data_IF_196865509788
#
_entry.id   IF_196865509788
#
_cell.length_a   1.000
_cell.length_b   1.000
_cell.length_c   1.000
_cell.angle_alpha   90.00
_cell.angle_beta   90.00
_cell.angle_gamma   90.00
#
_symmetry.space_group_name_H-M   'P 1'
#
loop_
_entity.id
_entity.type
_entity.pdbx_description
1 polymer ?
#
# COMPACT_ATOMS: atom_id res chain seq x y z
N UNK A 1 9.87 39.03 -70.65
CA UNK A 1 10.66 38.09 -70.84
C UNK A 1 10.22 37.08 -69.76
N UNK A 2 9.17 36.05 -70.68
CA UNK A 2 10.44 34.81 -70.56
C UNK A 2 11.18 33.94 -69.95
N UNK A 3 10.96 32.86 -69.29
CA UNK A 3 9.59 31.86 -69.35
C UNK A 3 10.35 31.21 -67.94
N UNK A 4 9.67 29.78 -67.63
CA UNK A 4 9.42 29.20 -68.55
C UNK A 4 8.75 27.09 -67.90
N UNK A 5 7.88 26.98 -68.56
CA UNK A 5 7.44 25.37 -67.67
C UNK A 5 6.95 25.03 -66.30
N UNK A 6 6.38 24.46 -65.75
CA UNK A 6 5.29 23.38 -66.40
C UNK A 6 4.51 21.99 -65.71
N UNK A 7 4.02 21.33 -66.28
CA UNK A 7 3.38 20.00 -65.77
C UNK A 7 2.17 20.20 -64.89
N UNK A 8 0.80 20.53 -65.33
CA UNK A 8 -0.22 19.20 -65.28
C UNK A 8 -0.61 18.25 -64.09
N UNK A 9 -1.85 17.82 -63.98
CA UNK A 9 -2.49 17.89 -62.63
C UNK A 9 -3.24 16.34 -62.89
N UNK A 10 -3.70 16.17 -61.49
CA UNK A 10 -4.62 14.96 -61.08
C UNK A 10 -3.64 13.63 -60.44
N UNK A 11 -4.05 13.59 -59.23
CA UNK A 11 -4.63 11.85 -58.90
C UNK A 11 -4.75 12.48 -56.87
N UNK A 12 -6.24 12.51 -56.82
CA UNK A 12 -6.31 12.47 -55.76
C UNK A 12 -8.06 13.10 -55.68
N UNK A 13 -9.24 11.95 -55.75
CA UNK A 13 -10.62 12.07 -55.98
C UNK A 13 -10.78 12.73 -54.11
N UNK A 14 -11.39 13.68 -54.33
CA UNK A 14 -12.31 13.81 -52.78
C UNK A 14 -13.07 12.39 -52.70
N UNK A 15 -12.93 11.03 -53.16
CA UNK A 15 -13.34 10.28 -51.80
C UNK A 15 -13.37 9.99 -50.57
N UNK A 16 -14.30 10.50 -49.60
CA UNK A 16 -15.09 9.76 -48.53
C UNK A 16 -14.24 9.72 -47.73
N UNK A 17 -12.98 10.29 -47.16
CA UNK A 17 -12.75 9.95 -45.71
C UNK A 17 -13.52 9.80 -44.65
N UNK A 18 -14.32 9.02 -44.62
CA UNK A 18 -15.45 8.07 -44.11
C UNK A 18 -14.70 7.73 -42.83
N UNK A 19 -13.49 8.79 -42.28
CA UNK A 19 -12.73 8.18 -41.19
C UNK A 19 -13.43 7.64 -39.63
N UNK A 20 -14.46 6.48 -39.19
CA UNK A 20 -14.98 6.22 -38.21
C UNK A 20 -14.52 7.19 -37.04
N UNK A 21 -15.41 7.69 -36.02
CA UNK A 21 -14.58 8.72 -35.11
C UNK A 21 -13.88 7.29 -34.13
N UNK A 22 -12.65 7.79 -34.13
CA UNK A 22 -11.78 6.81 -33.17
C UNK A 22 -13.00 6.51 -32.41
N UNK A 23 -13.17 5.01 -31.94
CA UNK A 23 -13.89 4.89 -30.73
C UNK A 23 -12.58 5.25 -29.56
N UNK A 24 -13.14 5.66 -28.57
CA UNK A 24 -12.75 6.10 -27.49
C UNK A 24 -12.51 4.92 -27.04
N UNK A 25 -10.90 4.71 -26.64
CA UNK A 25 -10.38 3.02 -26.34
C UNK A 25 -11.23 2.52 -25.10
N UNK A 26 -12.08 1.60 -25.10
CA UNK A 26 -12.72 0.77 -24.31
C UNK A 26 -12.58 1.00 -22.63
N UNK A 27 -11.18 1.21 -22.28
CA UNK A 27 -10.53 1.31 -21.04
C UNK A 27 -11.06 3.23 -20.65
N UNK A 28 -10.99 4.07 -21.39
CA UNK A 28 -11.42 5.27 -21.38
C UNK A 28 -12.93 5.35 -21.20
N UNK A 29 -14.04 4.59 -21.16
CA UNK A 29 -15.22 4.69 -21.53
C UNK A 29 -15.71 4.98 -19.84
N UNK A 30 -16.25 5.72 -19.09
CA UNK A 30 -16.83 6.13 -17.99
C UNK A 30 -16.93 4.94 -17.42
N UNK A 31 -17.71 3.91 -17.98
CA UNK A 31 -18.08 2.23 -17.50
C UNK A 31 -17.28 1.22 -17.55
N UNK A 32 -16.27 1.56 -17.91
CA UNK A 32 -14.70 0.52 -18.32
C UNK A 32 -13.58 1.40 -17.67
N UNK A 33 -13.64 1.98 -17.29
CA UNK A 33 -12.60 2.85 -16.09
C UNK A 33 -12.37 1.96 -15.37
N UNK A 34 -11.12 1.13 -15.41
CA UNK A 34 -10.10 0.94 -14.56
C UNK A 34 -9.94 1.47 -13.20
N UNK A 35 -9.94 1.31 -12.21
CA UNK A 35 -9.99 1.39 -10.81
C UNK A 35 -11.22 2.52 -10.17
N UNK A 36 -13.03 1.39 -10.57
CA UNK A 36 -13.84 1.81 -9.52
C UNK A 36 -14.04 1.19 -8.62
N UNK A 37 -13.21 0.23 -7.78
CA UNK A 37 -13.66 -0.49 -6.92
C UNK A 37 -12.42 0.31 -5.82
N UNK A 38 -12.64 0.21 -4.43
CA UNK A 38 -11.79 0.74 -3.29
C UNK A 38 -11.85 -0.48 -2.24
N UNK A 39 -10.84 -0.72 -1.81
CA UNK A 39 -10.66 -2.19 -0.67
C UNK A 39 -10.24 -1.22 0.83
N UNK A 40 -11.31 -1.21 1.34
CA UNK A 40 -10.93 -0.54 2.71
C UNK A 40 -11.12 -1.41 3.94
N UNK A 41 -9.98 -1.32 4.90
CA UNK A 41 -10.18 -2.32 5.98
C UNK A 41 -10.55 -1.20 7.23
N UNK A 42 -11.69 -1.36 8.04
CA UNK A 42 -12.49 -0.99 9.13
C UNK A 42 -11.78 -1.92 10.67
N UNK A 43 -11.53 -0.82 11.24
CA UNK A 43 -11.32 -0.83 12.55
C UNK A 43 -12.34 -1.50 13.28
N UNK A 44 -12.31 -2.19 14.24
CA UNK A 44 -13.51 -2.55 15.23
C UNK A 44 -13.53 -4.30 15.86
N UNK A 45 -14.25 -4.79 16.62
CA UNK A 45 -14.44 -6.09 17.28
C UNK A 45 -15.55 -6.81 16.68
N UNK A 46 -15.46 -7.71 16.08
CA UNK A 46 -14.41 -8.09 15.59
C UNK A 46 -14.05 -6.82 14.02
N UNK A 47 -13.28 -6.81 13.44
CA UNK A 47 -12.58 -6.34 12.05
C UNK A 47 -13.74 -6.07 10.74
N UNK A 48 -13.60 -4.97 10.05
CA UNK A 48 -14.39 -5.27 8.50
C UNK A 48 -13.48 -4.69 7.41
N UNK A 49 -13.64 -5.75 6.70
CA UNK A 49 -13.11 -5.47 5.13
C UNK A 49 -14.15 -5.62 4.18
N UNK A 50 -13.74 -4.22 3.15
CA UNK A 50 -14.99 -3.71 2.25
C UNK A 50 -14.58 -3.67 1.17
N UNK A 51 -15.14 -4.26 -0.27
CA UNK A 51 -14.99 -3.49 -1.34
C UNK A 51 -16.04 -2.61 -1.83
N UNK A 52 -15.76 -1.53 -1.88
CA UNK A 52 -16.51 -0.40 -2.22
C UNK A 52 -16.69 0.41 -3.61
N UNK A 53 -17.44 0.66 -4.07
CA UNK A 53 -17.56 1.54 -5.22
C UNK A 53 -17.18 3.17 -4.43
N UNK A 54 -16.74 4.18 -5.78
CA UNK A 54 -16.18 5.67 -5.82
C UNK A 54 -17.28 6.34 -4.68
N UNK A 55 -18.41 5.89 -4.40
CA UNK A 55 -19.18 6.38 -4.10
C UNK A 55 -19.46 6.00 -2.23
N UNK A 56 -18.88 5.14 -2.11
CA UNK A 56 -19.11 4.58 -0.61
C UNK A 56 -19.67 2.93 -0.67
N UNK A 57 -20.62 2.76 -1.99
CA UNK A 57 -21.81 1.96 -1.96
C UNK A 57 -21.03 0.58 -2.21
N UNK A 58 -21.01 -0.30 -0.82
CA UNK A 58 -20.36 -1.70 -0.64
C UNK A 58 -21.02 -2.84 -1.59
N UNK A 59 -19.83 -3.28 -2.41
CA UNK A 59 -20.04 -4.50 -3.39
C UNK A 59 -19.75 -6.06 -2.69
N UNK A 60 -18.67 -5.95 -1.70
CA UNK A 60 -18.42 -6.94 -1.32
C UNK A 60 -17.82 -6.60 0.33
N UNK A 61 -18.29 -7.69 1.42
CA UNK A 61 -17.67 -7.75 2.50
C UNK A 61 -16.97 -8.79 3.23
N UNK A 62 -16.26 -8.60 3.94
CA UNK A 62 -15.81 -9.84 4.89
C UNK A 62 -15.35 -9.84 6.32
N UNK A 63 -16.33 -10.38 7.36
CA UNK A 63 -16.12 -10.15 8.89
C UNK A 63 -15.92 -11.69 9.16
N UNK A 64 -15.28 -11.77 10.35
CA UNK A 64 -15.22 -13.61 11.14
C UNK A 64 -16.58 -14.06 10.99
N UNK A 65 -17.81 -13.75 10.28
CA UNK A 65 -19.26 -14.62 10.82
C UNK A 65 -19.22 -15.06 9.35
N UNK A 66 -18.32 -14.17 7.94
CA UNK A 66 -19.00 -15.06 7.17
C UNK A 66 -17.70 -16.85 6.52
N UNK A 67 -16.91 -16.31 7.74
CA UNK A 67 -16.79 -17.81 7.82
C UNK A 67 -17.03 -18.80 7.99
N UNK A 68 -17.37 -20.22 6.79
CA UNK A 68 -17.76 -20.73 7.23
C UNK A 68 -17.61 -22.38 7.10
N UNK A 69 -15.92 -22.37 7.25
CA UNK A 69 -15.43 -23.60 6.72
C UNK A 69 -14.59 -23.82 7.79
N UNK A 70 -14.25 -24.97 8.28
CA UNK A 70 -13.83 -25.19 9.53
C UNK A 70 -12.13 -25.12 9.25
N UNK A 71 -11.90 -24.82 10.36
CA UNK A 71 -10.40 -23.76 11.16
C UNK A 71 -9.47 -24.86 12.06
N UNK A 72 -8.34 -25.26 11.68
CA UNK A 72 -7.58 -25.34 12.61
C UNK A 72 -7.70 -24.48 14.18
N UNK A 73 -8.08 -25.20 15.59
CA UNK A 73 -8.15 -24.44 16.20
C UNK A 73 -7.48 -23.15 16.95
N UNK A 74 -6.45 -23.50 16.40
CA UNK A 74 -5.14 -22.07 17.01
C UNK A 74 -6.02 -20.52 15.78
N UNK A 75 -6.08 -21.48 14.71
CA UNK A 75 -5.99 -20.55 13.63
C UNK A 75 -7.52 -19.77 13.82
N UNK A 76 -8.60 -20.58 14.51
CA UNK A 76 -9.99 -20.04 15.00
C UNK A 76 -10.12 -19.06 16.48
N UNK A 77 -9.07 -19.64 17.16
CA UNK A 77 -8.75 -18.67 18.47
C UNK A 77 -8.46 -17.16 18.19
N UNK A 78 -7.27 -17.40 16.96
CA UNK A 78 -6.99 -15.86 16.51
C UNK A 78 -8.08 -15.30 16.03
N UNK A 79 -9.08 -16.01 14.44
CA UNK A 79 -10.08 -15.34 13.82
C UNK A 79 -10.97 -14.93 14.95
N UNK A 80 -10.87 -15.60 16.02
CA UNK A 80 -12.48 -15.16 17.34
C UNK A 80 -11.68 -14.47 18.47
N UNK A 81 -10.50 -13.91 18.21
CA UNK A 81 -9.64 -12.87 19.13
C UNK A 81 -10.48 -11.38 19.40
N UNK A 82 -9.87 -10.61 20.03
CA UNK A 82 -10.76 -9.70 20.69
C UNK A 82 -9.60 -8.44 19.74
N UNK A 83 -8.50 -8.68 18.79
CA UNK A 83 -8.09 -7.77 18.42
C UNK A 83 -8.86 -7.16 17.45
N UNK A 84 -8.79 -5.59 17.37
CA UNK A 84 -9.04 -5.07 16.18
C UNK A 84 -8.33 -4.29 15.08
N UNK A 85 -7.47 -5.02 14.54
CA UNK A 85 -6.68 -4.56 13.49
C UNK A 85 -7.29 -4.58 11.84
N UNK A 86 -7.04 -3.78 11.08
CA UNK A 86 -7.57 -4.12 9.72
C UNK A 86 -6.15 -2.74 8.88
N UNK A 87 -4.70 -3.06 8.80
CA UNK A 87 -3.47 -2.27 9.15
C UNK A 87 -3.14 -2.73 7.66
N UNK A 88 -3.51 -3.59 6.71
CA UNK A 88 -3.36 -4.09 5.63
C UNK A 88 -4.25 -5.01 4.34
N UNK A 89 -4.19 -3.87 3.30
CA UNK A 89 -4.87 -4.60 2.10
C UNK A 89 -4.52 -4.69 0.80
N UNK A 90 -4.10 -5.77 0.18
CA UNK A 90 -3.61 -6.08 -0.72
C UNK A 90 -4.34 -7.02 -1.64
N UNK A 91 -4.70 -6.38 -3.50
CA UNK A 91 -5.51 -7.23 -4.27
C UNK A 91 -4.14 -7.80 -4.95
N UNK A 92 -5.19 -9.51 -4.93
CA UNK A 92 -3.76 -10.69 -5.29
C UNK A 92 -4.59 -11.19 -6.79
N UNK A 93 -3.74 -12.38 -7.12
CA UNK A 93 -4.97 -13.58 -8.08
C UNK A 93 -5.52 -12.75 -9.08
N UNK A 94 -5.40 -11.54 -9.83
CA UNK A 94 -6.16 -10.75 -10.83
C UNK A 94 -7.60 -10.48 -10.06
N UNK A 95 -7.79 -9.85 -9.00
CA UNK A 95 -9.11 -9.86 -8.11
C UNK A 95 -9.31 -11.05 -7.49
N UNK A 96 -9.06 -11.96 -7.61
CA UNK A 96 -9.93 -13.08 -6.53
C UNK A 96 -9.13 -13.33 -5.64
N UNK A 97 -8.39 -12.99 -5.14
CA UNK A 97 -8.62 -13.25 -3.55
C UNK A 97 -7.73 -11.29 -2.98
N UNK A 98 -7.78 -11.67 -1.74
CA UNK A 98 -7.84 -10.31 -0.98
C UNK A 98 -6.50 -10.36 -0.37
N UNK A 99 -5.28 -10.43 0.35
CA UNK A 99 -4.34 -10.61 1.65
C UNK A 99 -4.36 -9.34 2.07
N UNK A 100 -4.57 -9.77 3.72
CA UNK A 100 -4.83 -8.75 4.46
C UNK A 100 -4.36 -9.12 5.60
N UNK A 101 -4.32 -7.81 6.83
CA UNK A 101 -3.86 -8.36 8.30
C UNK A 101 -5.39 -8.07 8.75
N UNK A 102 -6.43 -8.94 9.39
CA UNK A 102 -7.23 -9.02 9.72
C UNK A 102 -7.13 -9.53 11.50
N UNK A 103 -7.68 -8.81 12.10
CA UNK A 103 -7.53 -8.76 13.84
C UNK A 103 -6.37 -9.53 14.08
N UNK A 104 -6.48 -10.64 14.83
CA UNK A 104 -5.02 -11.56 15.60
C UNK A 104 -4.64 -12.29 13.65
N UNK A 105 -4.50 -12.28 12.72
CA UNK A 105 -4.08 -12.69 11.59
C UNK A 105 -3.79 -12.33 10.45
N UNK A 106 -2.75 -12.49 10.02
CA UNK A 106 -2.50 -12.63 8.44
C UNK A 106 -2.63 -13.05 7.89
N UNK A 107 -3.55 -13.04 6.48
CA UNK A 107 -4.44 -13.86 5.98
C UNK A 107 -4.87 -13.62 4.83
N UNK A 108 -4.93 -14.48 3.47
CA UNK A 108 -5.33 -14.39 2.15
C UNK A 108 -7.14 -15.10 2.02
N UNK A 109 -7.75 -14.13 1.52
CA UNK A 109 -9.16 -14.39 1.18
C UNK A 109 -9.57 -14.91 -0.33
N UNK A 110 -10.63 -15.81 -0.52
CA UNK A 110 -10.88 -15.75 -2.22
C UNK A 110 -12.05 -14.78 -1.97
N UNK A 111 -11.51 -14.13 -3.16
CA UNK A 111 -12.88 -12.66 -3.57
C UNK A 111 -13.60 -13.53 -4.85
N UNK A 112 -14.53 -14.16 -5.00
CA UNK A 112 -14.98 -14.70 -5.88
C UNK A 112 -16.63 -14.94 -5.92
N UNK A 113 -17.16 -13.19 -5.88
CA UNK A 113 -18.48 -13.32 -5.56
C UNK A 113 -19.34 -13.98 -6.37
N UNK A 114 -19.22 -14.22 -7.71
CA UNK A 114 -19.84 -14.70 -8.89
C UNK A 114 -19.90 -16.31 -8.56
N UNK A 115 -18.99 -16.77 -7.50
CA UNK A 115 -18.74 -18.22 -6.93
C UNK A 115 -19.25 -18.13 -5.54
N UNK A 116 -19.92 -18.09 -4.67
CA UNK A 116 -20.70 -18.51 -3.34
C UNK A 116 -20.26 -19.52 -2.88
N UNK A 117 -19.91 -20.53 -3.13
CA UNK A 117 -19.30 -21.98 -2.70
C UNK A 117 -17.74 -21.31 -2.09
N UNK A 118 -17.10 -20.70 -2.48
CA UNK A 118 -15.47 -20.54 -2.83
C UNK A 118 -15.04 -19.03 -2.27
N UNK A 119 -16.28 -18.43 -2.46
CA UNK A 119 -15.98 -17.14 -2.37
C UNK A 119 -15.86 -16.80 -0.19
N UNK A 120 -15.16 -15.64 -0.23
CA UNK A 120 -14.98 -15.64 1.38
C UNK A 120 -14.03 -16.92 1.90
N UNK A 121 -13.86 -17.87 1.48
CA UNK A 121 -12.89 -18.49 1.68
C UNK A 121 -11.13 -18.29 2.46
N UNK A 122 -11.08 -18.25 3.74
CA UNK A 122 -9.87 -18.39 3.71
C UNK A 122 -8.83 -19.57 3.08
N UNK A 123 -7.74 -18.92 2.48
CA UNK A 123 -6.66 -20.47 1.68
C UNK A 123 -5.37 -20.12 2.20
N UNK A 124 -5.56 -19.14 3.05
CA UNK A 124 -4.06 -18.98 3.74
C UNK A 124 -4.26 -18.22 5.33
N UNK A 125 -3.64 -18.69 6.30
CA UNK A 125 -3.67 -18.06 7.37
C UNK A 125 -2.74 -18.36 8.62
N UNK A 126 -2.21 -17.20 9.00
CA UNK A 126 -1.41 -17.29 10.23
C UNK A 126 -1.62 -16.63 11.71
N UNK A 127 -1.66 -16.78 12.50
CA UNK A 127 -1.98 -16.15 13.76
C UNK A 127 -0.49 -15.02 13.89
N UNK A 128 -1.13 -14.10 14.29
CA UNK A 128 -0.25 -12.77 14.82
C UNK A 128 0.43 -13.07 16.05
N UNK A 129 -0.02 -13.82 17.07
CA UNK A 129 0.03 -13.92 18.63
C UNK A 129 1.33 -15.26 18.63
N UNK A 130 2.45 -14.59 18.12
CA UNK A 130 3.68 -15.46 17.90
C UNK A 130 5.11 -14.06 18.38
N UNK A 131 5.97 -14.35 19.02
CA UNK A 131 7.21 -13.63 19.01
C UNK A 131 7.58 -13.00 17.99
N UNK A 132 6.96 -13.54 16.49
CA UNK A 132 7.52 -13.35 15.38
C UNK A 132 7.01 -12.40 14.26
N UNK A 133 5.31 -12.29 15.34
CA UNK A 133 4.07 -11.73 14.68
C UNK A 133 3.56 -10.84 15.07
N UNK A 134 3.60 -10.43 16.37
CA UNK A 134 3.16 -9.98 17.28
C UNK A 134 2.42 -8.46 17.22
N UNK A 135 3.06 -8.08 16.21
CA UNK A 135 2.70 -6.74 15.61
C UNK A 135 2.77 -6.58 13.87
N UNK A 136 2.65 -7.86 13.73
CA UNK A 136 2.38 -7.67 12.11
C UNK A 136 1.71 -6.63 11.39
N UNK A 137 1.87 -6.10 10.74
CA UNK A 137 1.27 -4.81 10.17
C UNK A 137 1.00 -4.68 8.50
N UNK A 138 2.23 -5.36 7.38
CA UNK A 138 1.54 -5.52 6.01
C UNK A 138 2.18 -6.76 5.76
N UNK A 139 1.22 -6.89 4.74
CA UNK A 139 1.85 -8.16 4.11
C UNK A 139 1.83 -7.88 2.37
N UNK A 140 2.48 -8.79 1.42
CA UNK A 140 2.52 -8.67 0.15
C UNK A 140 2.94 -10.00 -0.64
N UNK A 141 2.52 -10.12 -1.69
CA UNK A 141 2.23 -11.27 -2.48
C UNK A 141 3.90 -11.59 -2.91
N UNK A 142 4.74 -12.65 -2.91
CA UNK A 142 5.32 -12.72 -3.55
C UNK A 142 5.46 -13.72 -5.23
N UNK A 143 6.78 -13.96 -6.05
CA UNK A 143 6.50 -15.25 -6.78
C UNK A 143 6.25 -16.46 -5.75
N UNK A 144 5.86 -17.44 -6.97
CA UNK A 144 5.17 -18.94 -6.52
C UNK A 144 4.50 -18.97 -5.52
N UNK A 145 3.18 -18.61 -4.95
CA UNK A 145 2.28 -18.45 -3.99
C UNK A 145 3.01 -18.13 -2.92
N UNK A 146 3.64 -17.25 -2.13
CA UNK A 146 4.75 -17.03 -1.60
C UNK A 146 3.98 -15.71 -1.09
N UNK A 147 4.32 -15.25 0.52
CA UNK A 147 3.03 -14.07 1.28
C UNK A 147 4.52 -14.04 2.39
N UNK A 148 4.72 -12.34 1.93
CA UNK A 148 5.85 -11.79 3.08
C UNK A 148 4.90 -11.15 4.10
N UNK A 149 5.03 -11.25 5.14
CA UNK A 149 4.52 -10.50 6.56
C UNK A 149 5.37 -10.35 7.11
N UNK A 150 5.04 -8.70 7.46
CA UNK A 150 6.04 -7.76 7.77
C UNK A 150 5.84 -7.32 9.35
N UNK A 151 6.53 -6.77 10.75
CA UNK A 151 6.11 -6.38 11.66
C UNK A 151 6.95 -5.47 11.81
N UNK A 152 5.80 -4.70 12.94
CA UNK A 152 6.05 -3.00 13.50
C UNK A 152 6.89 -3.14 14.43
N UNK A 153 7.57 -4.11 14.30
CA UNK A 153 8.39 -4.31 15.39
C UNK A 153 9.75 -3.82 15.82
N UNK A 154 10.16 -3.42 16.68
CA UNK A 154 11.09 -2.73 17.52
C UNK A 154 12.66 -3.34 17.72
N UNK A 155 13.13 -4.79 17.76
CA UNK A 155 14.22 -5.69 17.44
C UNK A 155 15.26 -5.93 16.39
N UNK A 156 16.17 -6.02 16.91
CA UNK A 156 16.91 -6.44 15.68
C UNK A 156 16.76 -7.59 14.99
N UNK A 157 16.27 -8.63 15.47
CA UNK A 157 15.80 -9.56 14.79
C UNK A 157 13.97 -9.33 14.58
N UNK A 158 13.16 -8.30 14.62
CA UNK A 158 12.19 -8.52 14.01
C UNK A 158 12.79 -7.69 11.96
N UNK A 159 11.24 -8.32 11.51
CA UNK A 159 11.66 -7.82 10.26
C UNK A 159 10.28 -8.35 9.26
N UNK A 160 10.46 -9.31 8.51
CA UNK A 160 9.96 -9.81 7.20
C UNK A 160 9.94 -11.67 7.79
N UNK A 161 8.73 -12.13 7.62
CA UNK A 161 8.42 -13.60 7.63
C UNK A 161 8.11 -14.06 6.17
N UNK A 162 8.45 -14.98 5.74
CA UNK A 162 7.66 -15.33 4.27
C UNK A 162 7.61 -16.89 4.17
N UNK A 163 6.43 -16.82 4.00
CA UNK A 163 5.17 -18.36 3.96
C UNK A 163 5.02 -19.19 2.42
N UNK A 164 4.54 -19.86 2.62
CA UNK A 164 4.18 -21.03 1.41
C UNK A 164 2.36 -20.64 1.56
N UNK A 165 1.79 -19.64 1.37
CA UNK A 165 0.28 -19.21 0.88
C UNK A 165 -0.16 -19.73 -0.19
N UNK A 166 0.33 -20.72 -0.87
CA UNK A 166 -0.92 -21.85 -1.92
C UNK A 166 -1.44 -22.20 -1.12
N UNK A 167 -2.99 -22.04 -2.13
CA UNK A 167 -4.44 -22.57 -1.43
C UNK A 167 -4.27 -23.83 -1.61
N UNK A 168 -3.36 -24.85 -2.34
CA UNK A 168 -3.22 -25.97 -2.47
C UNK A 168 -2.74 -26.83 -1.07
N UNK A 169 -1.91 -25.85 -0.28
CA UNK A 169 -1.47 -26.35 1.12
C UNK A 169 -2.59 -26.40 2.20
N UNK A 170 -2.93 -27.22 3.12
CA UNK A 170 -3.74 -27.32 3.85
C UNK A 170 -3.28 -25.93 4.89
N UNK A 171 -4.70 -25.61 5.70
CA UNK A 171 -4.67 -24.75 6.50
C UNK A 171 -3.98 -25.31 7.59
N UNK A 172 -3.43 -24.67 8.51
CA UNK A 172 -2.15 -25.23 9.85
C UNK A 172 -2.48 -23.80 10.53
N UNK A 173 -2.39 -24.41 12.16
CA UNK A 173 -2.20 -23.09 12.72
C UNK A 173 -0.47 -22.58 12.85
N UNK A 174 0.13 -23.69 12.52
CA UNK A 174 1.73 -23.35 12.67
C UNK A 174 2.27 -23.36 10.94
N UNK A 175 1.87 -22.67 10.02
CA UNK A 175 2.24 -22.92 8.18
C UNK A 175 3.56 -22.78 8.69
N UNK A 176 5.21 -23.23 8.58
CA UNK A 176 6.26 -23.16 8.03
C UNK A 176 7.10 -21.77 7.59
N UNK A 177 7.42 -21.77 8.19
CA UNK A 177 8.33 -20.34 7.86
C UNK A 177 9.41 -20.65 6.76
N UNK A 178 9.48 -20.49 5.55
CA UNK A 178 10.21 -20.24 4.55
C UNK A 178 11.26 -19.25 4.59
N UNK A 179 11.37 -18.51 5.36
CA UNK A 179 12.43 -17.26 5.38
C UNK A 179 12.24 -16.11 5.91
N UNK A 180 12.97 -15.92 7.07
CA UNK A 180 13.12 -14.82 8.26
C UNK A 180 14.49 -13.50 8.06
N UNK A 181 14.08 -12.85 7.36
CA UNK A 181 14.52 -11.37 6.60
C UNK A 181 14.62 -9.92 8.42
N UNK A 182 15.76 -10.24 9.02
CA UNK A 182 15.67 -9.44 9.97
C UNK A 182 16.82 -8.24 9.92
N UNK A 183 16.36 -7.44 10.88
CA UNK A 183 17.28 -6.00 10.55
C UNK A 183 16.41 -4.46 10.22
N UNK A 184 15.61 -4.65 9.35
CA UNK A 184 14.46 -3.41 9.34
C UNK A 184 13.59 -3.60 10.29
N UNK A 185 13.41 -2.59 10.97
CA UNK A 185 12.85 -2.40 11.87
C UNK A 185 11.29 -1.53 11.60
N UNK A 186 10.43 -1.97 12.24
CA UNK A 186 8.97 -0.93 12.01
C UNK A 186 8.52 -0.50 10.78
N UNK A 187 8.46 -1.66 9.97
CA UNK A 187 8.23 -2.06 8.98
C UNK A 187 6.48 -1.44 8.94
N UNK A 188 6.40 -0.74 8.27
CA UNK A 188 5.01 -0.44 7.93
C UNK A 188 4.21 -0.74 6.30
N UNK A 189 4.98 -0.46 5.57
CA UNK A 189 4.81 -0.73 4.12
C UNK A 189 6.02 -1.70 3.42
N UNK A 190 5.04 -2.61 2.59
CA UNK A 190 5.74 -3.17 1.38
C UNK A 190 5.49 -3.58 -0.04
N UNK A 191 5.99 -3.49 -1.26
CA UNK A 191 5.35 -3.69 -2.42
C UNK A 191 6.54 -4.79 -3.05
N UNK A 192 5.86 -5.69 -3.84
CA UNK A 192 6.33 -6.29 -5.07
C UNK A 192 7.02 -5.10 -6.58
N UNK A 193 7.92 -5.49 -6.77
CA UNK A 193 8.51 -4.62 -8.30
C UNK A 193 8.84 -5.97 -9.12
N UNK A 194 7.85 -6.39 -9.85
CA UNK A 194 7.97 -7.61 -10.91
C UNK A 194 9.01 -7.24 -11.94
N UNK A 195 9.02 -5.84 -12.17
CA UNK A 195 10.44 -5.21 -13.19
C UNK A 195 11.78 -5.62 -12.68
N UNK A 196 11.66 -5.24 -11.23
CA UNK A 196 12.93 -5.07 -10.56
C UNK A 196 13.05 -6.65 -10.11
N UNK A 197 12.56 -7.50 -9.79
CA UNK A 197 12.20 -8.70 -8.96
C UNK A 197 12.88 -8.49 -7.95
N UNK A 198 12.20 -7.88 -6.85
CA UNK A 198 12.59 -7.05 -5.85
C UNK A 198 11.34 -7.05 -4.65
N UNK A 199 11.59 -6.88 -3.96
CA UNK A 199 10.89 -7.13 -2.41
C UNK A 199 11.39 -5.97 -1.90
N UNK A 200 10.54 -4.89 -2.02
CA UNK A 200 11.26 -3.28 -1.39
C UNK A 200 9.97 -3.05 -0.28
N UNK A 201 10.78 -2.78 1.43
CA UNK A 201 10.09 -2.59 2.29
C UNK A 201 10.41 -1.07 2.93
N UNK A 202 9.31 -0.51 3.60
CA UNK A 202 9.58 0.41 4.25
C UNK A 202 9.62 0.74 5.61
N UNK A 203 10.57 1.01 6.40
CA UNK A 203 10.63 0.96 8.09
C UNK A 203 12.06 1.83 8.49
N UNK A 204 12.44 1.08 9.38
CA UNK A 204 13.19 2.24 10.28
C UNK A 204 14.73 1.12 10.64
N UNK A 205 15.78 2.41 9.98
CA UNK A 205 17.44 1.14 10.38
C UNK A 205 17.20 1.15 12.47
N UNK A 206 16.74 1.73 13.11
CA UNK A 206 17.09 1.50 14.15
C UNK A 206 15.41 1.51 14.95
N UNK A 207 15.66 1.65 16.07
CA UNK A 207 13.80 1.28 17.16
C UNK A 207 13.69 2.30 16.84
N UNK A 208 12.18 2.80 16.27
CA UNK A 208 11.50 3.67 16.08
C UNK A 208 10.91 4.10 17.59
N UNK A 209 10.90 3.52 18.64
CA UNK A 209 10.36 3.93 19.83
C UNK A 209 11.14 4.59 20.85
N UNK A 210 13.01 4.86 20.40
CA UNK A 210 13.77 5.27 20.54
C UNK A 210 14.45 4.34 22.07
N UNK A 211 14.07 2.83 22.13
CA UNK A 211 15.25 1.96 22.44
C UNK A 211 16.62 1.77 22.06
N UNK A 212 16.82 1.99 21.19
CA UNK A 212 18.19 1.94 20.96
C UNK A 212 19.06 3.23 21.78
N UNK A 213 18.21 4.37 22.07
CA UNK A 213 19.05 5.66 22.26
C UNK A 213 19.96 6.24 21.35
N UNK A 214 19.65 6.34 19.74
CA UNK A 214 20.61 6.59 18.83
C UNK A 214 18.83 7.28 17.90
N UNK A 215 19.43 8.15 17.07
CA UNK A 215 18.53 8.59 16.02
C UNK A 215 17.99 7.07 14.97
N UNK A 216 17.16 7.21 14.78
CA UNK A 216 16.42 6.05 14.11
C UNK A 216 16.10 6.77 12.30
N UNK A 217 16.73 6.41 11.53
CA UNK A 217 16.16 6.83 9.88
C UNK A 217 14.70 6.32 9.55
N UNK A 218 14.11 6.67 8.85
CA UNK A 218 13.34 6.46 7.64
C UNK A 218 14.31 6.00 6.87
N UNK A 219 14.01 4.37 6.77
CA UNK A 219 14.50 3.19 5.55
C UNK A 219 14.06 2.65 4.64
N UNK A 220 14.76 2.60 3.67
CA UNK A 220 13.86 1.42 2.48
C UNK A 220 15.17 0.58 2.25
N UNK A 221 14.63 -0.57 2.01
CA UNK A 221 15.54 -1.83 1.46
C UNK A 221 14.58 -2.59 0.77
N UNK A 222 15.52 -2.55 -0.63
CA UNK A 222 15.20 -3.70 -1.47
C UNK A 222 15.66 -5.19 -1.25
N UNK A 223 14.73 -5.95 -1.52
CA UNK A 223 15.45 -7.45 -1.57
C UNK A 223 15.59 -8.44 -2.83
N UNK A 224 16.34 -8.63 -3.42
CA UNK A 224 16.89 -8.66 -5.00
C UNK A 224 16.02 -10.47 -4.38
N UNK A 225 15.53 -11.01 -5.56
CA UNK A 225 14.69 -12.08 -5.52
C UNK A 225 15.54 -13.04 -6.13
N UNK A 226 15.64 -14.51 -5.57
CA UNK A 226 16.59 -15.40 -6.41
C UNK A 226 15.33 -16.13 -7.30
N UNK A 227 15.63 -16.71 -7.88
CA UNK A 227 14.00 -17.36 -8.58
C UNK A 227 14.77 -18.59 -9.04
N UNK A 228 16.12 -18.96 -8.82
CA UNK A 228 16.68 -20.22 -8.50
C UNK A 228 16.19 -20.74 -6.97
N UNK A 229 16.22 -20.23 -6.05
CA UNK A 229 15.95 -20.58 -4.59
C UNK A 229 14.65 -20.41 -4.14
N UNK A 230 13.94 -19.35 -4.83
CA UNK A 230 12.97 -18.72 -4.44
C UNK A 230 12.39 -18.17 -2.87
N UNK A 231 13.61 -17.65 -3.12
CA UNK A 231 14.21 -16.70 -1.49
C UNK A 231 14.86 -14.72 -2.11
N UNK A 232 14.34 -14.35 -1.00
CA UNK A 232 14.86 -12.95 -1.30
C UNK A 232 16.12 -12.29 -0.51
N UNK A 233 17.36 -11.89 -0.65
CA UNK A 233 18.62 -11.50 -0.68
C UNK A 233 18.57 -10.49 0.10
N UNK A 234 19.33 -10.42 0.84
CA UNK A 234 20.18 -9.48 1.56
C UNK A 234 21.27 -8.64 0.86
N UNK A 235 20.91 -7.47 0.28
CA UNK A 235 22.35 -6.93 -0.75
C UNK A 235 22.10 -5.39 0.00
N UNK A 236 23.17 -4.97 0.86
CA UNK A 236 23.52 -3.61 1.10
C UNK A 236 23.48 -2.20 -0.29
N UNK A 237 23.82 -2.61 -1.15
CA UNK A 237 23.69 -1.76 -2.25
C UNK A 237 22.04 -0.94 -2.76
N UNK A 238 21.27 -2.00 -1.75
CA UNK A 238 19.58 -1.56 -1.73
C UNK A 238 19.14 -1.06 -0.89
N UNK A 239 19.89 -0.74 0.39
CA UNK A 239 19.77 0.47 1.68
C UNK A 239 19.44 1.73 1.51
N UNK A 240 18.26 2.18 1.13
CA UNK A 240 18.17 4.39 1.19
C UNK A 240 17.86 4.32 2.36
N UNK A 241 18.84 5.35 3.35
CA UNK A 241 17.70 6.61 4.23
C UNK A 241 17.91 7.43 4.04
N UNK A 242 16.32 8.07 4.49
CA UNK A 242 16.33 9.80 4.44
C UNK A 242 17.43 10.44 5.06
N UNK A 243 17.97 11.29 4.78
CA UNK A 243 19.40 12.32 4.98
C UNK A 243 19.23 12.75 6.56
N UNK A 244 18.17 12.94 7.01
CA UNK A 244 17.63 13.35 8.62
C UNK A 244 16.77 12.03 9.13
N UNK A 245 16.96 12.39 10.57
CA UNK A 245 16.09 11.57 11.58
C UNK A 245 15.12 12.57 12.28
N UNK A 246 14.01 12.41 12.39
CA UNK A 246 12.87 13.34 13.11
C UNK A 246 12.34 12.94 14.20
N UNK A 247 12.45 13.29 15.52
CA UNK A 247 11.62 12.97 16.14
C UNK A 247 9.83 13.17 15.85
N UNK A 248 9.18 12.62 16.77
CA UNK A 248 7.36 13.44 16.31
C UNK A 248 6.86 13.81 17.06
N UNK A 249 7.83 14.82 17.86
CA UNK A 249 7.37 15.81 19.28
C UNK A 249 6.31 16.85 18.94
N UNK A 250 6.72 17.51 17.43
CA UNK A 250 5.40 18.41 16.97
C UNK A 250 4.56 18.07 16.86
N UNK A 251 3.50 16.61 16.57
CA UNK A 251 2.76 15.94 17.40
C UNK A 251 2.29 15.50 18.47
N UNK A 252 2.98 14.68 19.11
CA UNK A 252 2.70 13.96 19.87
C UNK A 252 3.47 14.57 21.61
N UNK A 253 3.75 15.80 21.42
CA UNK A 253 4.03 16.67 22.22
C UNK A 253 5.78 16.29 22.97
N UNK A 254 6.17 16.84 23.87
CA UNK A 254 7.30 17.13 24.76
C UNK A 254 7.82 16.09 25.58
N UNK A 255 8.99 15.24 24.92
CA UNK A 255 9.38 13.97 25.67
C UNK A 255 8.83 12.66 25.13
N UNK A 256 7.92 12.87 23.87
CA UNK A 256 7.49 11.59 23.29
C UNK A 256 8.62 11.32 22.39
N UNK A 257 9.36 9.58 22.58
CA UNK A 257 10.56 9.11 22.18
C UNK A 257 10.78 8.53 21.07
N UNK A 258 9.37 8.87 20.44
CA UNK A 258 9.02 8.06 18.68
C UNK A 258 10.08 8.89 18.04
N UNK A 259 10.27 8.18 16.98
CA UNK A 259 11.11 8.47 15.63
C UNK A 259 10.21 8.40 14.39
N UNK A 260 10.70 9.83 13.66
CA UNK A 260 9.19 9.79 12.40
C UNK A 260 9.86 8.54 11.25
N UNK A 261 8.86 7.72 11.34
CA UNK A 261 8.63 6.47 10.76
C UNK A 261 7.90 6.49 9.15
N UNK A 262 8.43 5.22 7.89
CA UNK A 262 8.08 5.66 7.33
C UNK A 262 6.53 4.53 7.24
N UNK A 263 5.17 4.70 6.66
CA UNK A 263 3.91 4.20 6.46
C UNK A 263 3.74 3.06 5.61
N UNK A 264 3.96 3.93 4.42
CA UNK A 264 3.38 3.86 3.44
C UNK A 264 4.41 3.59 2.08
N UNK A 265 3.97 2.83 1.23
CA UNK A 265 5.37 2.75 0.10
C UNK A 265 4.28 2.39 -0.72
N UNK A 266 4.17 3.25 -2.12
CA UNK A 266 2.69 3.70 -2.90
C UNK A 266 3.90 3.81 -4.54
N UNK A 267 3.67 2.61 -5.42
CA UNK A 267 4.15 2.91 -6.89
C UNK A 267 3.24 4.31 -7.84
N UNK A 268 4.15 4.54 -8.22
CA UNK A 268 3.31 6.00 -9.28
C UNK A 268 3.58 5.02 -10.48
N UNK A 269 2.10 5.38 -10.92
CA UNK A 269 1.75 4.79 -11.95
C UNK A 269 2.74 4.49 -13.50
N UNK A 270 2.57 3.95 -13.85
CA UNK A 270 3.95 4.03 -15.00
C UNK A 270 5.19 4.73 -15.02
N UNK A 271 5.76 4.81 -13.96
CA UNK A 271 7.07 5.19 -13.83
C UNK A 271 7.57 4.06 -12.88
N UNK A 272 9.35 4.19 -12.45
CA UNK A 272 10.20 3.55 -11.89
C UNK A 272 10.26 4.50 -10.37
N UNK A 273 9.52 4.62 -9.77
CA UNK A 273 9.51 5.48 -8.58
C UNK A 273 7.88 5.04 -7.81
N UNK A 274 7.98 5.00 -6.49
CA UNK A 274 7.23 4.88 -5.35
C UNK A 274 7.53 6.09 -4.52
N UNK A 275 6.27 6.34 -3.89
CA UNK A 275 6.09 7.58 -3.31
C UNK A 275 6.31 6.63 -1.56
N UNK A 276 6.49 7.69 -0.49
CA UNK A 276 6.47 7.01 0.81
C UNK A 276 6.26 8.01 1.89
N UNK A 277 5.39 7.46 2.33
CA UNK A 277 5.15 8.54 3.63
C UNK A 277 5.34 7.78 4.86
N UNK A 278 6.20 9.27 5.59
CA UNK A 278 6.59 9.47 7.30
C UNK A 278 5.57 10.06 7.61
N UNK A 279 5.67 9.79 9.29
CA UNK A 279 5.01 10.73 10.43
C UNK A 279 4.95 12.19 10.10
N UNK A 280 6.21 13.29 9.04
CA UNK A 280 5.75 14.30 8.78
C UNK A 280 5.44 15.00 7.14
N UNK A 281 5.38 13.51 6.34
CA UNK A 281 4.99 13.86 5.42
C UNK A 281 5.57 13.13 4.02
N UNK A 282 5.59 13.42 2.52
CA UNK A 282 6.22 12.51 1.77
C UNK A 282 7.14 12.26 1.33
N UNK A 283 7.44 11.61 0.48
CA UNK A 283 8.86 11.61 -0.20
C UNK A 283 8.97 10.57 -1.64
N UNK A 284 9.33 11.27 -2.55
CA UNK A 284 9.33 10.58 -3.99
C UNK A 284 10.44 9.54 -4.08
N UNK A 285 10.90 8.58 -4.29
CA UNK A 285 12.08 7.73 -4.16
C UNK A 285 12.12 7.45 -5.74
N UNK A 286 12.91 7.39 -6.77
CA UNK A 286 14.06 7.43 -7.71
C UNK A 286 14.33 5.60 -8.16
N UNK A 287 14.14 4.72 -8.56
CA UNK A 287 14.29 3.09 -8.47
C UNK A 287 15.61 3.05 -9.41
N UNK A 288 15.66 3.56 -10.52
CA UNK A 288 16.70 4.00 -10.99
C UNK A 288 17.96 4.86 -10.82
N UNK A 289 17.57 6.07 -10.43
CA UNK A 289 18.60 7.04 -9.80
C UNK A 289 19.05 6.06 -8.10
N UNK A 290 18.18 5.45 -7.48
CA UNK A 290 18.38 4.80 -6.02
C UNK A 290 18.54 5.99 -5.21
N UNK A 291 17.68 7.12 -5.65
CA UNK A 291 17.93 8.42 -4.34
C UNK A 291 16.30 8.89 -4.20
N UNK A 292 16.13 9.30 -2.85
CA UNK A 292 14.84 10.38 -2.97
C UNK A 292 15.14 11.80 -3.69
N UNK A 293 14.17 11.81 -4.80
CA UNK A 293 13.83 12.93 -5.04
C UNK A 293 13.88 14.01 -5.46
N UNK A 294 12.51 14.16 -5.02
CA UNK A 294 11.31 15.01 -4.46
C UNK A 294 10.67 15.01 -2.50
N UNK A 295 10.67 16.15 -2.08
CA UNK A 295 9.74 15.85 -0.80
C UNK A 295 8.46 16.70 -0.28
N UNK A 296 7.96 16.28 0.54
CA UNK A 296 7.07 17.42 0.94
C UNK A 296 5.73 17.83 0.10
N UNK A 297 5.83 19.29 0.02
CA UNK A 297 4.51 20.01 -1.24
C UNK A 297 4.87 19.71 -2.46
N UNK A 298 6.67 19.47 -3.18
CA UNK A 298 6.78 19.11 -4.31
C UNK A 298 6.53 17.80 -4.40
N UNK A 299 5.87 16.77 -3.21
CA UNK A 299 5.48 15.54 -3.75
C UNK A 299 3.57 15.50 -4.45
N UNK A 300 3.17 16.41 -3.15
CA UNK A 300 1.66 16.48 -3.24
C UNK A 300 1.54 17.61 -4.86
N UNK A 301 2.33 18.65 -4.46
CA UNK A 301 2.04 19.33 -6.39
C UNK A 301 2.06 18.55 -7.15
N UNK A 302 3.62 17.68 -7.42
CA UNK A 302 3.56 17.25 -8.51
C UNK A 302 2.85 15.62 -8.79
N UNK A 303 2.52 15.17 -7.53
CA UNK A 303 1.70 13.54 -7.87
C UNK A 303 0.31 13.68 -7.04
N UNK A 304 -0.39 14.30 -6.08
CA UNK A 304 -1.47 14.50 -5.49
C UNK A 304 -2.47 15.94 -5.34
N UNK A 305 -2.50 16.33 -6.65
CA UNK A 305 -3.18 17.20 -6.69
C UNK A 305 -4.76 17.46 -6.61
N UNK A 306 -4.72 18.24 -5.76
CA UNK A 306 -6.14 18.82 -5.00
C UNK A 306 -6.12 17.77 -3.42
N UNK A 307 -4.92 16.95 -3.15
CA UNK A 307 -5.11 17.10 -1.41
C UNK A 307 -5.43 18.18 -0.36
N UNK A 308 -5.68 17.72 0.59
CA UNK A 308 -6.30 18.74 1.87
C UNK A 308 -6.18 17.72 3.26
N UNK A 309 -5.86 18.35 3.91
CA UNK A 309 -5.75 18.05 5.37
C UNK A 309 -7.07 18.02 5.96
N UNK A 310 -6.72 16.53 6.49
CA UNK A 310 -7.96 16.47 6.93
C UNK A 310 -8.39 16.40 8.62
N UNK A 311 -7.52 17.45 8.97
CA UNK A 311 -7.52 18.67 9.96
C UNK A 311 -6.74 19.59 9.97
N UNK A 312 -7.15 21.01 10.70
CA UNK A 312 -6.46 21.93 10.73
C UNK A 312 -5.59 22.21 11.73
N UNK A 313 -5.59 21.55 12.47
CA UNK A 313 -4.04 21.21 13.89
C UNK A 313 -3.11 20.78 13.70
N UNK A 314 -2.62 21.10 12.47
CA UNK A 314 -1.15 20.24 12.08
C UNK A 314 -0.05 20.53 12.38
N UNK A 315 0.42 21.51 13.50
CA UNK A 315 1.17 22.41 13.76
C UNK A 315 1.55 21.94 15.19
N UNK A 316 3.17 22.24 15.67
CA UNK A 316 3.14 22.39 17.10
C UNK A 316 4.79 22.57 17.30
N UNK A 317 5.48 22.43 18.28
CA UNK A 317 6.92 23.31 18.40
C UNK A 317 7.50 22.00 18.46
N UNK A 318 8.50 22.01 17.90
CA UNK A 318 9.53 20.79 17.38
C UNK A 318 10.24 20.62 18.54
N UNK A 319 11.40 19.45 18.78
CA UNK A 319 12.05 19.50 20.30
C UNK A 319 13.42 20.79 20.16
N UNK A 320 13.60 21.30 19.27
CA UNK A 320 14.58 22.69 19.19
C UNK A 320 13.53 24.06 20.09
N UNK A 321 12.65 24.00 20.02
CA UNK A 321 11.31 24.58 20.43
C UNK A 321 10.95 25.52 19.02
N UNK A 322 10.83 25.88 17.69
CA UNK A 322 10.44 25.72 16.64
C UNK A 322 9.67 25.55 15.93
N UNK A 323 8.06 26.11 15.75
CA UNK A 323 6.81 25.81 15.05
C UNK A 323 7.29 25.40 13.62
N UNK A 324 6.37 24.53 13.75
CA UNK A 324 6.00 23.60 12.68
C UNK A 324 4.82 23.71 12.20
N UNK A 325 4.71 23.40 10.57
CA UNK A 325 3.55 23.50 10.30
C UNK A 325 3.81 21.65 9.37
N UNK A 326 2.79 21.11 9.78
CA UNK A 326 3.12 19.83 9.65
C UNK A 326 1.86 18.77 8.03
N UNK A 327 1.57 19.79 7.08
CA UNK A 327 0.17 19.32 6.23
C UNK A 327 0.16 18.22 6.19
N UNK A 328 0.82 17.44 5.95
CA UNK A 328 0.73 16.26 5.17
C UNK A 328 1.68 14.88 6.15
N UNK A 329 1.87 15.35 7.70
CA UNK A 329 1.41 14.61 8.68
C UNK A 329 1.37 12.95 8.53
N UNK A 330 1.80 12.32 9.14
CA UNK A 330 0.93 10.95 9.52
C UNK A 330 0.01 10.41 8.31
N UNK A 331 -0.26 10.47 7.08
CA UNK A 331 -0.64 10.01 6.06
C UNK A 331 -0.04 8.55 6.05
N UNK A 332 -1.53 7.79 6.69
CA UNK A 332 -1.09 6.36 7.23
C UNK A 332 -1.25 5.30 6.08
N UNK A 333 -2.04 6.25 5.00
CA UNK A 333 -1.99 5.11 3.48
C UNK A 333 -2.76 6.48 2.56
N UNK A 334 -1.96 6.31 1.50
CA UNK A 334 -2.33 6.88 -0.24
C UNK A 334 -2.29 5.66 -0.67
N UNK A 335 -3.16 5.79 -2.05
CA UNK A 335 -2.90 5.09 -3.68
C UNK A 335 -3.16 5.80 -4.74
N UNK A 336 -2.62 6.12 -5.42
CA UNK A 336 -2.11 6.95 -6.98
C UNK A 336 -3.32 5.59 -7.79
N UNK A 337 -4.13 5.94 -8.74
CA UNK A 337 -4.69 5.20 -9.99
C UNK A 337 -4.30 6.51 -10.98
N UNK A 338 -4.22 5.49 -12.56
CA UNK A 338 -3.80 6.00 -13.78
C UNK A 338 -3.89 7.47 -14.51
N UNK A 339 -5.40 7.41 -14.22
CA UNK A 339 -6.14 8.49 -13.98
C UNK A 339 -5.78 9.91 -13.51
N UNK A 340 -4.69 9.89 -12.59
CA UNK A 340 -4.23 10.99 -11.90
C UNK A 340 -5.08 11.16 -10.30
N UNK A 341 -6.93 10.46 -10.68
CA UNK A 341 -7.51 10.02 -8.94
C UNK A 341 -6.52 9.18 -8.20
N UNK A 342 -6.76 10.07 -6.77
CA UNK A 342 -6.05 9.30 -5.29
C UNK A 342 -6.94 8.67 -4.34
N UNK A 343 -6.45 7.74 -3.71
CA UNK A 343 -7.13 7.64 -2.11
C UNK A 343 -6.31 8.31 -1.15
N UNK A 344 -6.69 8.49 0.01
CA UNK A 344 -5.66 8.45 1.03
C UNK A 344 -6.30 8.71 2.29
N UNK A 345 -5.69 8.22 3.04
CA UNK A 345 -6.28 7.94 4.53
C UNK A 345 -5.03 8.59 5.37
N UNK A 346 -5.29 9.97 5.80
CA UNK A 346 -4.57 10.67 6.91
C UNK A 346 -4.96 10.51 8.36
N UNK A 347 -4.28 9.85 9.67
CA UNK A 347 -4.97 10.06 10.67
C UNK A 347 -5.08 11.23 11.59
N UNK A 348 -5.85 11.38 12.19
CA UNK A 348 -6.16 12.38 13.08
C UNK A 348 -5.02 13.07 13.97
N UNK A 349 -4.84 14.41 14.30
CA UNK A 349 -3.85 14.76 14.90
C UNK A 349 -3.74 14.34 16.34
N UNK A 350 -2.65 13.93 16.65
CA UNK A 350 -2.30 12.80 17.86
C UNK A 350 -3.12 11.58 17.91
N UNK A 351 -3.40 11.08 16.81
CA UNK A 351 -3.96 9.36 16.95
C UNK A 351 -3.54 8.85 15.80
N UNK A 352 -3.72 7.62 15.94
CA UNK A 352 -2.92 6.63 15.47
C UNK A 352 -4.00 6.31 13.89
N UNK A 353 -4.78 6.55 13.32
CA UNK A 353 -5.63 6.37 12.85
C UNK A 353 -6.77 7.80 12.05
N UNK A 354 -7.37 7.28 10.81
CA UNK A 354 -7.99 8.14 10.30
C UNK A 354 -9.63 8.07 10.49
N UNK A 355 -10.33 8.90 10.15
CA UNK A 355 -11.91 8.51 10.67
C UNK A 355 -12.90 8.66 8.88
N UNK A 356 -12.01 8.81 7.96
CA UNK A 356 -12.60 8.67 6.62
C UNK A 356 -11.80 8.14 5.57
N UNK A 357 -12.03 7.67 4.56
CA UNK A 357 -11.02 7.98 3.14
C UNK A 357 -11.12 9.14 2.39
N UNK A 358 -10.63 9.71 2.02
CA UNK A 358 -10.46 11.17 1.55
C UNK A 358 -10.12 10.19 -0.26
N UNK A 359 -10.97 10.69 -1.53
CA UNK A 359 -10.81 10.27 -2.59
C UNK A 359 -11.11 11.94 -3.36
N UNK A 360 -10.25 11.70 -4.11
CA UNK A 360 -9.50 13.27 -5.08
C UNK A 360 -9.63 12.51 -6.61
N UNK A 361 -10.41 13.74 -7.03
CA UNK A 361 -11.00 13.05 -8.49
C UNK A 361 -10.85 14.61 -9.36
N UNK A 362 -9.68 14.75 -10.60
CA UNK A 362 -9.92 15.91 -11.04
C UNK A 362 -9.50 16.94 -10.32
N UNK A 363 -8.94 17.04 -9.00
CA UNK A 363 -7.98 18.11 -8.44
C UNK A 363 -9.09 18.45 -7.27
N UNK A 364 -10.29 17.68 -7.26
CA UNK A 364 -11.61 17.50 -6.04
C UNK A 364 -11.89 16.68 -5.20
N UNK A 365 -11.55 17.17 -4.05
CA UNK A 365 -11.80 16.40 -2.85
C UNK A 365 -13.30 15.86 -2.51
N UNK A 366 -14.04 14.46 -1.98
CA UNK A 366 -14.67 14.06 -1.36
C UNK A 366 -14.31 12.97 -0.40
N UNK A 367 -15.04 13.20 0.52
CA UNK A 367 -14.49 12.00 1.61
C UNK A 367 -16.36 11.09 1.44
N UNK A 368 -15.19 9.67 1.93
CA UNK A 368 -16.12 8.61 1.77
C UNK A 368 -15.92 7.78 3.17
N UNK A 369 -16.79 6.67 3.71
CA UNK A 369 -16.76 6.24 4.82
C UNK A 369 -16.34 6.56 5.95
N UNK A 370 -17.06 7.76 6.00
CA UNK A 370 -17.30 8.72 7.06
C UNK A 370 -17.61 7.99 8.50
N UNK A 371 -16.91 8.40 9.13
CA UNK A 371 -16.88 8.14 10.79
C UNK A 371 -16.17 7.05 11.43
N UNK A 372 -15.74 5.67 10.45
CA UNK A 372 -15.11 4.66 11.14
C UNK A 372 -13.52 4.60 10.96
N UNK A 373 -12.93 4.15 11.68
CA UNK A 373 -11.35 4.29 11.64
C UNK A 373 -10.55 3.63 11.05
N UNK A 374 -10.35 4.16 10.00
CA UNK A 374 -9.13 3.44 9.12
C UNK A 374 -7.74 3.80 9.10
N UNK A 375 -7.18 2.66 8.70
CA UNK A 375 -5.81 2.74 8.78
C UNK A 375 -5.34 2.76 7.07
N UNK A 376 -5.51 2.03 6.51
CA UNK A 376 -5.51 1.82 4.74
C UNK A 376 -6.68 1.79 3.95
N UNK A 377 -7.01 2.27 2.90
CA UNK A 377 -7.78 2.53 1.77
C UNK A 377 -7.09 2.24 0.52
N UNK A 378 -7.10 1.23 -0.10
CA UNK A 378 -6.09 0.95 -1.78
C UNK A 378 -7.22 0.96 -2.89
N UNK A 379 -6.74 1.12 -4.25
CA UNK A 379 -7.71 0.95 -5.31
C UNK A 379 -7.54 -0.37 -5.66
N UNK A 380 -8.43 -1.35 -5.71
CA UNK A 380 -8.81 -2.72 -5.83
C UNK A 380 -8.49 -2.75 -7.56
N UNK A 381 -7.29 -3.12 -7.46
CA UNK A 381 -6.88 -3.38 -9.11
C UNK A 381 -5.43 -3.41 -9.41
N UNK A 382 -4.99 -3.83 -10.11
CA UNK A 382 -3.57 -3.80 -10.41
C UNK A 382 -2.84 -2.26 -11.39
N UNK A 383 -1.89 -1.71 -10.58
CA UNK A 383 -1.54 -0.47 -10.50
C UNK A 383 -1.24 -0.54 -12.14
N UNK A 384 -0.85 0.47 -12.87
CA UNK A 384 -0.41 0.49 -14.37
C UNK A 384 1.43 0.55 -13.89
N UNK A 385 1.87 -0.12 -15.27
CA UNK A 385 3.24 -0.31 -14.99
C UNK A 385 3.91 -0.85 -13.54
N UNK A 386 3.38 -1.13 -12.97
CA UNK A 386 3.68 -2.08 -11.76
C UNK A 386 2.79 -3.24 -11.25
N UNK A 387 2.90 -3.79 -12.16
CA UNK A 387 2.39 -5.53 -12.48
C UNK A 387 2.44 -6.61 -10.78
N UNK A 388 1.53 -7.14 -10.57
CA UNK A 388 1.40 -8.17 -9.58
C UNK A 388 2.26 -9.28 -9.80
N UNK A 389 2.81 -10.10 -9.02
CA UNK A 389 3.85 -11.37 -9.34
C UNK A 389 2.66 -12.20 -9.42
N UNK A 390 3.03 -13.30 -10.24
CA UNK A 390 2.35 -14.27 -10.57
C UNK A 390 2.45 -15.16 -9.22
N UNK A 391 1.05 -14.76 -8.48
CA UNK A 391 0.92 -15.44 -7.01
C UNK A 391 0.47 -16.54 -7.26
#
# INVERSE_FOLDING_TARGET
>A
MLGLLGWIPLLFGLEDWNIPPIQPQQRLRPDHRPWQDIVTGLYGVPPLLKIHDRDGMVKWSFTRKDVTQSLPPGLQKCLYSNANDATELKWMNNGTSLGAIYGNLALVINHTPDKPKTDKLITFAVCRDTDGLWNAHTVEPLPGQRLAVATTGQRPWDGILVYNASADNPLTDKPPILQNLTGLRAIHGMIWDEQGQMLWAAGMDAAADGSDHIPAYGTIIGYPWDATTGLLKKDDRYVYKLSKAYDIMTEWGQGFPWWAGLHDLVPVPNQRKFLVSEDRGLHAFDIELGEFTEHYENVTDKYMQGFECTTDDRHGYNSDGEWEELPQSDLKSFNLAPDGSFIYVQSLWTKYRGFHTSLVVNGKRRMINIGDEIYRSRWWGNIDGWPKPKF
#
